data_IF_674460331942
#
_entry.id   IF_674460331942
#
_cell.length_a   1.000
_cell.length_b   1.000
_cell.length_c   1.000
_cell.angle_alpha   90.00
_cell.angle_beta   90.00
_cell.angle_gamma   90.00
#
_symmetry.space_group_name_H-M   'P 1'
#
loop_
_entity.id
_entity.type
_entity.pdbx_description
1 polymer ?
#
# COMPACT_ATOMS: atom_id res chain seq x y z
N UNK A 1 -0.22 -23.20 -9.31
CA UNK A 1 -0.85 -21.97 -8.74
C UNK A 1 -2.02 -22.44 -8.07
N UNK A 2 -2.62 -22.22 -6.43
CA UNK A 2 -3.82 -21.92 -6.38
C UNK A 2 -4.72 -20.60 -7.04
N UNK A 3 -5.94 -21.21 -6.48
CA UNK A 3 -6.94 -19.76 -7.05
C UNK A 3 -7.21 -18.46 -6.71
N UNK A 4 -6.20 -18.44 -5.54
CA UNK A 4 -6.15 -17.38 -4.61
C UNK A 4 -4.49 -16.48 -5.22
N UNK A 5 -3.88 -17.05 -6.01
CA UNK A 5 -2.86 -16.52 -6.52
C UNK A 5 -3.42 -15.67 -8.18
N UNK A 6 -3.31 -14.24 -7.50
CA UNK A 6 -3.69 -13.27 -8.96
C UNK A 6 -2.22 -12.66 -9.68
N UNK A 7 -1.66 -13.44 -11.28
CA UNK A 7 -0.64 -12.93 -11.83
C UNK A 7 -0.95 -11.77 -12.73
N UNK A 8 -0.90 -10.59 -12.91
CA UNK A 8 -1.31 -9.66 -13.70
C UNK A 8 0.13 -9.32 -14.30
N UNK A 9 -0.54 -9.15 -15.58
CA UNK A 9 0.38 -8.91 -16.89
C UNK A 9 0.01 -7.71 -17.23
N UNK A 10 1.35 -6.96 -18.25
CA UNK A 10 0.83 -5.26 -18.42
C UNK A 10 0.14 -5.42 -19.62
N UNK A 11 -0.22 -6.30 -20.22
CA UNK A 11 -1.22 -6.36 -21.82
C UNK A 11 -2.71 -5.97 -21.12
N UNK A 12 -2.46 -6.42 -19.65
CA UNK A 12 -4.08 -6.46 -18.96
C UNK A 12 -4.46 -4.88 -19.08
N UNK A 13 -5.43 -4.23 -19.23
CA UNK A 13 -6.51 -3.31 -19.14
C UNK A 13 -6.50 -2.99 -17.45
N UNK A 14 -6.23 -1.65 -16.65
CA UNK A 14 -6.18 -1.01 -15.59
C UNK A 14 -7.76 -1.40 -15.05
N UNK A 15 -8.75 -1.46 -15.90
CA UNK A 15 -10.19 -1.43 -15.48
C UNK A 15 -10.22 -3.52 -14.83
N UNK A 16 -9.19 -3.87 -15.42
CA UNK A 16 -9.43 -5.58 -15.90
C UNK A 16 -9.12 -6.30 -14.41
N UNK A 17 -7.85 -5.09 -13.90
CA UNK A 17 -6.83 -5.53 -12.80
C UNK A 17 -7.57 -4.67 -11.87
N UNK A 18 -8.57 -3.78 -11.93
CA UNK A 18 -9.08 -2.80 -11.00
C UNK A 18 -9.89 -4.18 -10.36
N UNK A 19 -11.17 -4.42 -11.83
CA UNK A 19 -12.52 -5.75 -10.89
C UNK A 19 -11.74 -6.57 -9.96
N UNK A 20 -10.57 -7.33 -10.35
CA UNK A 20 -9.77 -8.13 -9.37
C UNK A 20 -9.45 -8.12 -8.15
N UNK A 21 -8.38 -6.52 -8.06
CA UNK A 21 -7.95 -6.14 -7.01
C UNK A 21 -9.10 -5.65 -5.99
N UNK A 22 -10.21 -4.71 -6.55
CA UNK A 22 -11.17 -4.03 -5.81
C UNK A 22 -12.35 -5.55 -5.08
N UNK A 23 -12.43 -6.10 -5.89
CA UNK A 23 -13.00 -7.46 -5.17
C UNK A 23 -12.19 -7.69 -4.27
N UNK A 24 -11.16 -8.61 -4.42
CA UNK A 24 -10.19 -8.95 -3.25
C UNK A 24 -10.43 -7.98 -1.95
N UNK A 25 -9.74 -6.80 -2.24
CA UNK A 25 -10.08 -5.86 -1.42
C UNK A 25 -11.33 -5.78 -0.22
N UNK A 26 -12.94 -5.03 -1.05
CA UNK A 26 -13.99 -5.47 -0.22
C UNK A 26 -13.82 -6.86 0.79
N UNK A 27 -13.48 -7.97 0.27
CA UNK A 27 -13.46 -9.00 1.00
C UNK A 27 -12.17 -9.01 2.38
N UNK A 28 -11.48 -8.74 2.02
CA UNK A 28 -10.00 -8.62 2.85
C UNK A 28 -9.75 -7.36 3.89
N UNK A 29 -10.00 -6.11 2.94
CA UNK A 29 -9.90 -4.77 4.16
C UNK A 29 -10.48 -5.13 5.97
N UNK A 30 -11.40 -5.88 5.91
CA UNK A 30 -12.13 -6.16 7.88
C UNK A 30 -12.28 -7.39 7.79
N UNK A 31 -11.61 -8.34 7.21
CA UNK A 31 -11.41 -9.96 7.23
C UNK A 31 -10.29 -10.07 7.93
N UNK A 32 -10.02 -9.68 9.54
CA UNK A 32 -9.15 -9.83 10.58
C UNK A 32 -8.63 -11.65 10.56
N UNK A 33 -9.99 -12.13 11.06
CA UNK A 33 -9.49 -13.20 11.49
C UNK A 33 -10.13 -14.81 10.48
N UNK A 34 -10.32 -14.21 9.16
CA UNK A 34 -10.30 -14.77 8.18
C UNK A 34 -9.64 -16.15 8.08
N UNK A 35 -10.12 -17.35 6.71
CA UNK A 35 -8.66 -18.10 6.40
C UNK A 35 -8.18 -17.52 5.06
N UNK A 36 -8.92 -16.85 4.48
CA UNK A 36 -8.54 -16.41 3.14
C UNK A 36 -7.32 -15.44 2.62
N UNK A 37 -6.22 -15.88 2.11
CA UNK A 37 -5.32 -15.68 1.39
C UNK A 37 -5.06 -14.92 0.41
N UNK A 38 -3.83 -14.22 -0.29
CA UNK A 38 -3.97 -13.65 -1.65
C UNK A 38 -2.65 -13.31 -1.79
N UNK A 39 -2.22 -13.70 -2.97
CA UNK A 39 -1.26 -13.51 -3.66
C UNK A 39 -1.43 -12.54 -4.71
N UNK A 40 -1.18 -11.32 -4.96
CA UNK A 40 -1.09 -10.48 -6.16
C UNK A 40 0.26 -9.71 -7.03
N UNK A 41 0.46 -10.68 -8.04
CA UNK A 41 1.74 -10.53 -8.02
C UNK A 41 1.81 -10.25 -9.74
N UNK A 42 2.45 -8.94 -10.17
CA UNK A 42 2.50 -8.45 -10.81
C UNK A 42 4.23 -8.47 -11.77
N UNK A 43 3.63 -9.12 -13.19
CA UNK A 43 5.20 -9.33 -14.06
C UNK A 43 5.61 -8.03 -14.58
N UNK A 44 6.84 -8.05 -14.79
CA UNK A 44 7.46 -7.00 -15.23
C UNK A 44 6.79 -6.29 -16.50
N UNK A 45 6.96 -4.92 -16.40
CA UNK A 45 6.21 -3.76 -16.68
C UNK A 45 5.46 -2.67 -15.89
N UNK A 46 4.73 -1.76 -16.99
CA UNK A 46 3.76 -0.51 -16.38
C UNK A 46 2.90 -0.99 -16.48
N UNK A 47 2.17 -0.51 -14.99
CA UNK A 47 0.39 -0.99 -15.13
C UNK A 47 -0.49 0.92 -14.16
N UNK A 48 -1.12 1.28 -14.78
CA UNK A 48 -2.11 2.06 -14.91
C UNK A 48 -0.92 3.58 -15.92
N UNK A 49 -2.19 4.90 -15.45
CA UNK A 49 -1.28 6.34 -16.27
C UNK A 49 -1.88 7.00 -15.21
N UNK A 50 -1.53 7.89 -15.88
CA UNK A 50 -1.84 9.62 -14.76
C UNK A 50 -3.32 10.00 -14.72
N UNK A 51 -3.58 9.52 -16.01
CA UNK A 51 -5.04 9.47 -16.20
C UNK A 51 -5.93 8.52 -15.90
N UNK A 52 -5.58 7.70 -15.52
CA UNK A 52 -6.14 6.26 -15.71
C UNK A 52 -5.28 5.57 -14.54
N UNK A 53 -5.45 5.83 -13.39
CA UNK A 53 -4.25 5.04 -12.49
C UNK A 53 -4.78 3.86 -11.39
N UNK A 54 -4.13 2.86 -11.78
CA UNK A 54 -4.21 1.87 -10.43
C UNK A 54 -4.88 1.90 -9.31
N UNK A 55 -5.61 1.30 -8.89
CA UNK A 55 -5.99 2.05 -7.30
C UNK A 55 -5.43 0.64 -6.65
N UNK A 56 -4.76 0.28 -5.46
CA UNK A 56 -4.48 -1.17 -5.08
C UNK A 56 -5.07 -0.78 -3.99
N UNK A 57 -5.80 -1.25 -3.27
CA UNK A 57 -6.06 -1.22 -1.32
C UNK A 57 -5.91 -2.84 -1.06
N UNK A 58 -5.15 -2.40 -0.10
CA UNK A 58 -4.37 -4.03 0.65
C UNK A 58 -5.01 -3.99 1.91
N UNK A 59 -5.76 -5.45 2.01
CA UNK A 59 -6.57 -6.18 3.24
C UNK A 59 -5.77 -7.11 4.02
N UNK A 60 -6.07 -7.65 4.83
CA UNK A 60 -5.99 -8.72 5.74
C UNK A 60 -5.55 -9.88 4.79
N UNK A 61 -4.31 -10.52 4.77
CA UNK A 61 -3.66 -11.43 4.68
C UNK A 61 -3.28 -11.32 3.10
N UNK A 62 -3.55 -10.58 2.63
CA UNK A 62 -2.84 -10.09 1.24
C UNK A 62 -1.42 -9.29 0.78
N UNK A 63 -0.73 -10.11 0.05
CA UNK A 63 0.33 -9.64 -0.64
C UNK A 63 0.62 -9.16 -1.97
N UNK A 64 1.28 -8.18 -1.66
CA UNK A 64 1.67 -7.36 -3.28
C UNK A 64 2.82 -7.47 -3.47
N UNK A 65 3.33 -8.27 -4.70
CA UNK A 65 4.71 -7.85 -4.70
C UNK A 65 4.86 -8.09 -6.52
N UNK A 66 6.05 -7.64 -6.48
CA UNK A 66 6.38 -7.43 -7.98
C UNK A 66 7.50 -8.35 -8.53
N UNK A 67 7.15 -9.58 -9.61
CA UNK A 67 8.05 -10.45 -9.93
C UNK A 67 9.16 -10.16 -10.94
N UNK A 68 9.81 -9.07 -11.08
CA UNK A 68 10.97 -8.41 -11.60
C UNK A 68 12.47 -8.92 -10.36
N UNK A 69 13.40 -8.61 -11.39
CA UNK A 69 14.50 -8.87 -10.28
C UNK A 69 14.77 -7.42 -9.77
N UNK A 70 14.40 -6.30 -10.14
CA UNK A 70 14.59 -5.16 -9.20
C UNK A 70 13.08 -4.50 -8.87
N UNK A 71 13.25 -3.72 -7.97
CA UNK A 71 11.89 -3.05 -7.72
C UNK A 71 11.41 -1.64 -8.60
N UNK A 72 12.28 -1.97 -9.97
CA UNK A 72 12.51 -1.02 -11.06
C UNK A 72 11.71 -1.23 -12.65
N UNK A 73 11.33 -2.82 -12.29
CA UNK A 73 10.70 -3.80 -13.55
C UNK A 73 9.26 -3.82 -13.19
N UNK A 74 9.01 -3.51 -11.97
CA UNK A 74 7.09 -2.86 -12.14
C UNK A 74 7.09 -1.79 -11.52
N UNK A 75 6.48 -1.03 -12.40
CA UNK A 75 5.66 0.08 -12.28
C UNK A 75 4.11 0.30 -12.11
N UNK A 76 3.65 0.78 -10.68
CA UNK A 76 2.09 1.38 -10.85
C UNK A 76 2.12 2.11 -10.63
N UNK A 77 1.67 3.39 -11.67
CA UNK A 77 1.05 4.70 -11.82
C UNK A 77 -0.11 4.64 -11.27
N UNK A 78 0.07 5.12 -9.87
CA UNK A 78 -1.15 5.06 -8.94
C UNK A 78 -0.81 5.24 -7.40
N UNK A 79 -1.47 3.82 -6.57
CA UNK A 79 -1.17 3.51 -5.30
C UNK A 79 -1.54 2.18 -4.81
N UNK A 80 -0.35 2.01 -3.95
CA UNK A 80 -0.91 0.76 -3.37
C UNK A 80 -1.32 0.92 -1.84
N UNK A 81 -2.74 1.23 -1.22
CA UNK A 81 -2.70 1.84 0.17
C UNK A 81 -3.39 0.88 0.93
N UNK A 82 -3.12 1.63 2.46
CA UNK A 82 -3.75 0.96 3.70
C UNK A 82 -4.47 2.09 3.88
N UNK A 83 -5.36 1.59 4.66
CA UNK A 83 -6.37 3.03 5.10
C UNK A 83 -6.61 2.54 6.42
N UNK A 84 -7.59 3.39 7.65
CA UNK A 84 -7.69 3.23 8.63
C UNK A 84 -8.99 2.05 8.48
N UNK A 85 -8.66 1.17 9.82
CA UNK A 85 -10.62 0.64 9.89
C UNK A 85 -11.20 1.98 11.15
N UNK A 86 -12.14 2.68 10.41
CA UNK A 86 -13.02 2.93 11.52
C UNK A 86 -14.70 2.47 11.62
N UNK A 87 -14.43 2.79 13.23
CA UNK A 87 -15.96 2.25 13.90
C UNK A 87 -16.36 3.21 14.79
N UNK A 88 -17.40 3.08 15.56
CA UNK A 88 -18.21 3.73 16.59
C UNK A 88 -17.29 4.73 17.12
N UNK A 89 -15.90 3.73 17.54
CA UNK A 89 -14.85 4.91 18.78
C UNK A 89 -13.94 5.42 17.94
N UNK A 90 -14.09 5.66 16.49
CA UNK A 90 -13.21 6.74 15.91
C UNK A 90 -12.19 5.30 14.49
N UNK A 91 -11.55 5.78 14.24
CA UNK A 91 -10.64 5.47 12.89
C UNK A 91 -8.94 5.28 13.51
N UNK A 92 -8.62 4.10 12.89
CA UNK A 92 -7.36 3.47 13.74
C UNK A 92 -6.32 2.48 12.45
N UNK A 93 -5.38 2.10 12.76
CA UNK A 93 -4.62 1.32 12.25
C UNK A 93 -4.08 -0.10 12.90
N UNK A 94 -4.24 0.11 13.98
CA UNK A 94 -3.36 -0.58 15.07
C UNK A 94 -4.08 -2.00 14.94
N UNK A 95 -5.04 -2.15 14.03
CA UNK A 95 -5.15 -3.89 13.79
C UNK A 95 -4.90 -3.74 12.31
N UNK A 96 -4.33 -3.01 11.66
CA UNK A 96 -4.38 -3.10 10.42
C UNK A 96 -2.79 -4.42 10.28
N UNK A 97 -2.99 -5.64 10.50
CA UNK A 97 -2.11 -6.96 10.75
C UNK A 97 -1.90 -7.29 9.26
N UNK A 98 -0.84 -8.29 9.05
CA UNK A 98 -0.75 -9.75 7.75
C UNK A 98 -1.06 -9.02 6.82
N UNK A 99 -0.31 -8.55 5.96
CA UNK A 99 0.02 -7.94 4.93
C UNK A 99 0.86 -7.39 4.47
N UNK A 100 1.62 -7.27 3.45
CA UNK A 100 3.07 -7.11 2.33
C UNK A 100 2.96 -6.43 1.36
N UNK A 101 4.11 -5.62 1.13
CA UNK A 101 3.88 -5.38 0.14
C UNK A 101 5.65 -4.69 -0.36
N UNK A 102 6.33 -5.53 -1.62
CA UNK A 102 7.32 -5.97 -2.01
C UNK A 102 7.81 -5.48 -3.63
N UNK A 103 8.77 -5.49 -4.22
CA UNK A 103 9.64 -5.26 -5.00
C UNK A 103 9.08 -4.86 -6.24
N UNK A 104 8.42 -3.48 -5.94
CA UNK A 104 7.79 -2.47 -7.32
C UNK A 104 8.21 -1.26 -7.11
N UNK A 105 7.92 -0.63 -7.83
CA UNK A 105 7.80 1.05 -7.88
C UNK A 105 6.51 1.26 -8.01
N UNK A 106 6.29 2.56 -7.12
CA UNK A 106 5.27 3.26 -7.18
C UNK A 106 5.33 4.71 -7.80
N UNK A 107 4.68 5.05 -8.74
CA UNK A 107 4.63 6.29 -9.15
C UNK A 107 3.52 6.86 -8.97
N UNK A 108 3.08 7.56 -8.05
CA UNK A 108 2.13 8.64 -7.41
C UNK A 108 1.23 9.01 -8.39
N UNK A 109 0.35 8.35 -8.70
CA UNK A 109 -0.72 9.39 -9.32
C UNK A 109 -2.47 9.27 -9.09
N UNK A 110 -3.14 10.10 -8.64
CA UNK A 110 -4.35 9.89 -7.88
C UNK A 110 -5.63 10.71 -8.37
N UNK A 111 -5.78 10.61 -9.99
CA UNK A 111 -6.39 11.29 -10.21
C UNK A 111 -8.11 10.07 -10.11
N UNK A 112 -8.77 10.42 -9.52
CA UNK A 112 -10.33 9.69 -8.95
C UNK A 112 -10.23 10.21 -7.07
N UNK A 113 -9.16 10.05 -6.73
CA UNK A 113 -9.20 9.75 -5.57
C UNK A 113 -9.55 11.21 -4.49
N UNK A 114 -10.01 11.33 -3.74
CA UNK A 114 -10.76 12.91 -2.75
C UNK A 114 -9.31 13.52 -2.59
N UNK A 115 -9.27 14.99 -2.43
CA UNK A 115 -7.94 15.50 -2.34
C UNK A 115 -7.17 15.31 -0.99
N UNK A 116 -7.78 14.51 0.27
CA UNK A 116 -6.88 14.30 0.99
C UNK A 116 -6.01 12.88 0.73
N UNK A 117 -7.17 12.17 0.26
CA UNK A 117 -6.27 10.71 -0.55
C UNK A 117 -5.03 10.70 -1.19
N UNK A 118 -5.49 11.67 -2.31
CA UNK A 118 -4.43 12.40 -3.17
C UNK A 118 -3.02 12.72 -3.19
N UNK A 119 -3.19 13.20 -1.40
CA UNK A 119 -1.49 13.67 -0.93
C UNK A 119 -0.76 12.71 -0.98
N UNK A 120 -0.94 11.58 -0.97
CA UNK A 120 0.23 10.65 -0.96
C UNK A 120 0.06 8.81 -1.14
N UNK A 121 0.68 8.20 -0.93
CA UNK A 121 0.22 6.63 -1.08
C UNK A 121 0.14 6.47 0.98
N UNK A 122 -0.49 5.47 1.00
CA UNK A 122 -0.72 5.67 2.82
C UNK A 122 -0.49 4.05 3.13
N UNK A 123 0.34 4.15 3.52
CA UNK A 123 0.67 2.48 4.03
C UNK A 123 0.31 2.53 6.02
N UNK A 124 -0.94 2.82 6.04
CA UNK A 124 -1.37 3.16 7.62
C UNK A 124 -1.64 1.13 8.38
N UNK A 125 -0.60 0.87 8.87
CA UNK A 125 -0.36 -0.45 9.30
C UNK A 125 0.13 -0.51 10.78
N UNK A 126 0.29 -1.68 11.42
CA UNK A 126 0.59 -2.45 12.21
C UNK A 126 1.51 -3.31 12.15
N UNK A 127 1.48 -4.43 13.07
CA UNK A 127 2.94 -5.18 12.62
C UNK A 127 2.42 -6.23 11.98
N UNK A 128 3.29 -7.29 11.15
CA UNK A 128 3.34 -8.35 10.32
C UNK A 128 3.03 -7.30 9.06
N UNK A 129 3.67 -6.30 8.50
CA UNK A 129 3.19 -5.40 7.25
C UNK A 129 4.35 -4.83 6.93
N UNK A 130 5.23 -5.41 6.26
CA UNK A 130 6.41 -4.96 6.00
C UNK A 130 5.95 -4.77 4.44
N UNK A 131 7.08 -3.70 4.44
CA UNK A 131 7.53 -3.03 2.93
C UNK A 131 9.09 -3.23 2.65
N UNK A 132 8.90 -3.85 1.85
CA UNK A 132 10.37 -4.17 1.16
C UNK A 132 10.77 -4.30 -0.40
N UNK A 133 11.77 -3.30 -0.34
CA UNK A 133 12.18 -3.13 -1.67
C UNK A 133 11.09 -2.35 -2.75
N UNK A 134 10.57 -1.08 -1.94
CA UNK A 134 10.12 -0.61 -3.00
C UNK A 134 10.22 0.57 -2.71
N UNK A 135 9.86 1.25 -4.37
CA UNK A 135 10.25 2.45 -4.54
C UNK A 135 9.33 3.51 -4.62
N UNK A 136 8.92 4.47 -3.95
CA UNK A 136 7.55 5.74 -3.63
C UNK A 136 7.74 6.86 -4.48
N UNK A 137 7.69 7.22 -5.87
CA UNK A 137 7.97 8.62 -6.70
C UNK A 137 6.74 9.22 -6.63
N UNK A 138 7.00 10.63 -7.35
CA UNK A 138 5.78 11.26 -7.22
C UNK A 138 4.78 11.80 -6.16
N UNK A 139 5.19 12.01 -5.15
CA UNK A 139 4.58 12.40 -4.11
C UNK A 139 5.66 11.77 -2.36
N UNK A 140 4.33 11.75 -1.61
CA UNK A 140 4.53 11.11 -0.23
C UNK A 140 4.43 9.77 0.01
N UNK A 141 5.23 9.27 0.60
CA UNK A 141 4.89 7.93 1.58
C UNK A 141 4.31 8.47 3.26
N UNK A 142 3.03 8.20 3.24
CA UNK A 142 2.57 8.64 4.92
C UNK A 142 1.89 7.34 5.82
N UNK A 143 2.88 7.45 6.79
CA UNK A 143 2.78 5.44 7.25
C UNK A 143 1.00 6.10 8.31
N UNK A 144 0.17 6.80 8.34
CA UNK A 144 -0.52 6.94 8.88
C UNK A 144 -1.82 7.51 7.70
N UNK A 145 -3.44 7.33 8.48
CA UNK A 145 -4.27 7.63 7.44
C UNK A 145 -4.76 8.76 8.20
N UNK A 146 -4.69 10.14 8.07
CA UNK A 146 -5.05 11.30 8.47
C UNK A 146 -6.18 11.95 7.81
N UNK A 147 -6.30 11.34 6.73
CA UNK A 147 -8.05 11.31 5.84
C UNK A 147 -9.23 11.20 6.90
N UNK A 148 -9.24 10.39 7.89
CA UNK A 148 -10.71 10.11 8.53
C UNK A 148 -10.32 10.87 9.78
N UNK A 149 -11.83 10.41 10.76
CA UNK A 149 -12.11 10.92 12.08
C UNK A 149 -10.96 10.05 13.23
N UNK A 150 -10.28 11.09 14.17
CA UNK A 150 -9.66 10.72 15.21
C UNK A 150 -9.89 9.15 16.17
N UNK A 151 -8.70 8.81 16.32
CA UNK A 151 -7.59 9.05 16.92
C UNK A 151 -6.29 8.75 16.01
N UNK A 152 -6.86 8.09 14.72
CA UNK A 152 -5.89 8.07 13.48
C UNK A 152 -4.61 6.86 13.75
N UNK A 153 -4.16 6.41 15.00
CA UNK A 153 -3.05 6.08 15.72
C UNK A 153 -2.86 4.65 14.64
N UNK A 154 -1.91 4.56 14.00
CA UNK A 154 -0.67 3.65 13.37
C UNK A 154 0.23 3.66 13.68
N UNK A 155 0.73 1.72 14.25
CA UNK A 155 1.76 1.40 14.51
C UNK A 155 2.56 0.35 14.18
N UNK A 156 3.91 0.06 14.38
CA UNK A 156 4.50 -1.26 14.43
C UNK A 156 4.95 -2.02 13.28
N UNK A 157 4.87 -0.87 12.59
CA UNK A 157 5.34 -1.40 11.01
C UNK A 157 6.45 -1.45 10.31
N UNK A 158 6.56 -2.07 9.56
CA UNK A 158 8.69 -2.61 9.43
C UNK A 158 8.85 -1.95 7.46
N UNK A 159 9.98 -0.88 7.41
CA UNK A 159 10.16 -0.50 5.77
C UNK A 159 11.99 -1.05 5.55
N UNK A 160 12.14 -1.28 4.81
CA UNK A 160 13.23 -1.89 4.65
C UNK A 160 13.99 -1.96 2.93
N UNK A 161 14.87 -1.90 2.81
CA UNK A 161 15.83 -1.42 1.46
C UNK A 161 14.91 -0.84 0.34
N UNK A 162 13.99 0.38 0.71
CA UNK A 162 13.19 0.67 0.26
C UNK A 162 14.04 2.29 -0.29
N UNK A 163 13.33 2.89 -1.41
CA UNK A 163 13.62 4.75 -1.68
C UNK A 163 12.25 5.25 -1.79
N UNK A 164 12.21 6.20 -1.30
CA UNK A 164 11.35 7.10 -1.40
C UNK A 164 11.67 8.89 -0.64
N UNK A 165 11.16 9.95 -1.29
CA UNK A 165 11.49 11.15 -1.01
C UNK A 165 10.90 11.33 0.55
N UNK A 166 9.93 12.05 0.59
CA UNK A 166 9.45 12.22 1.64
C UNK A 166 8.51 11.04 2.34
N UNK A 167 8.81 10.81 4.21
CA UNK A 167 7.88 10.16 4.70
C UNK A 167 6.75 10.79 5.90
N UNK A 168 5.65 10.78 5.99
CA UNK A 168 5.36 11.25 7.06
C UNK A 168 4.71 10.02 7.62
N UNK A 169 5.47 10.55 9.09
CA UNK A 169 5.57 9.10 10.39
C UNK A 169 4.96 9.49 11.13
N UNK A 170 3.31 9.90 11.28
CA UNK A 170 2.83 10.69 12.37
C UNK A 170 2.45 9.24 13.31
N UNK A 171 1.45 9.86 14.12
CA UNK A 171 0.73 8.72 15.08
C UNK A 171 1.68 8.24 16.45
N UNK A 172 1.77 7.36 16.33
CA UNK A 172 2.33 6.31 17.98
C UNK A 172 4.00 5.94 17.17
N UNK A 173 4.39 6.57 15.90
CA UNK A 173 5.85 6.13 15.47
C UNK A 173 6.37 4.79 16.25
N UNK A 174 5.76 3.58 15.76
CA UNK A 174 6.68 2.21 15.96
C UNK A 174 7.22 1.49 14.86
N UNK A 175 7.41 2.49 14.05
CA UNK A 175 7.54 1.93 12.60
C UNK A 175 9.47 1.62 12.94
N UNK A 176 9.86 0.14 12.04
CA UNK A 176 11.05 -0.29 11.88
C UNK A 176 11.50 0.23 10.71
N UNK A 177 12.83 1.19 10.57
CA UNK A 177 13.08 0.82 9.65
C UNK A 177 14.59 0.33 8.96
N UNK A 178 15.12 -0.35 8.22
CA UNK A 178 16.45 -0.49 8.08
C UNK A 178 16.62 -0.31 5.79
N UNK A 179 18.08 0.06 6.20
CA UNK A 179 18.75 0.53 4.96
C UNK A 179 17.60 1.32 4.03
N UNK A 180 17.44 1.84 4.21
CA UNK A 180 16.30 2.79 3.37
C UNK A 180 16.81 3.89 2.53
N UNK A 181 17.08 4.04 1.28
CA UNK A 181 17.79 5.51 0.68
C UNK A 181 16.43 6.35 0.83
N UNK A 182 16.71 7.54 1.74
CA UNK A 182 15.54 8.04 2.14
C UNK A 182 16.00 9.60 2.33
N UNK A 183 15.35 10.87 1.93
CA UNK A 183 15.94 12.25 1.68
C UNK A 183 15.16 12.99 3.21
N UNK A 184 13.99 12.45 3.16
CA UNK A 184 13.21 13.48 4.64
C UNK A 184 12.34 12.84 5.28
N UNK A 185 11.78 12.87 6.75
CA UNK A 185 11.47 12.45 7.68
C UNK A 185 10.46 13.79 8.60
N UNK A 186 8.72 13.02 8.06
CA UNK A 186 8.18 14.24 9.49
C UNK A 186 8.02 13.45 10.74
N UNK A 187 7.98 13.62 11.79
CA UNK A 187 7.64 13.10 12.83
C UNK A 187 6.36 13.73 13.28
N UNK A 188 5.08 13.37 13.53
CA UNK A 188 3.96 14.04 14.36
C UNK A 188 4.35 14.18 15.25
N UNK A 189 4.16 15.38 16.24
CA UNK A 189 3.84 15.53 17.56
C UNK A 189 3.07 14.75 18.26
#
# INVERSE_FOLDING_TARGET
LGPNVRIFDPSMSTAQIRAVVDQIAAQQVSNEFGPERYALLFKPGTYGTADDPLIVQVGYGTEVAGLGASPTDVKINGHVDVYNQCNANGCIALTNFWRSLSNLTIQIESKGLDGCRASGNFWAVSQAAPMRRVNVTGGNLTLMDYCTAGPQYASGGFIADSAMGFVINGSQQQFLTRENFKLRWERGD
#
